data_IF_709277501508
#
_entry.id   IF_709277501508
#
_cell.length_a   1.000
_cell.length_b   1.000
_cell.length_c   1.000
_cell.angle_alpha   90.00
_cell.angle_beta   90.00
_cell.angle_gamma   90.00
#
_symmetry.space_group_name_H-M   'P 1'
#
loop_
_entity.id
_entity.type
_entity.pdbx_description
1 polymer ?
#
# COMPACT_ATOMS: atom_id res chain seq x y z
N UNK A 1 -60.16 -0.39 7.82
CA UNK A 1 -59.42 0.11 7.43
C UNK A 1 -58.11 1.39 7.73
N UNK A 2 -57.22 0.99 7.98
CA UNK A 2 -55.14 0.71 7.50
C UNK A 2 -54.64 0.39 8.66
N UNK A 3 -54.14 -0.66 8.74
CA UNK A 3 -53.08 -1.13 9.10
C UNK A 3 -51.77 -2.09 9.09
N UNK A 4 -52.16 -2.64 7.66
CA UNK A 4 -51.36 -3.99 7.67
C UNK A 4 -50.70 -3.38 6.25
N UNK A 5 -50.61 -2.27 5.89
CA UNK A 5 -49.97 -1.39 4.83
C UNK A 5 -48.25 -0.84 5.23
N UNK A 6 -48.02 -0.27 6.36
CA UNK A 6 -47.40 0.24 7.30
C UNK A 6 -46.47 -1.05 7.75
N UNK A 7 -46.57 -2.01 8.51
CA UNK A 7 -46.21 -3.38 8.52
C UNK A 7 -45.17 -3.79 7.65
N UNK A 8 -45.38 -4.15 6.23
CA UNK A 8 -44.96 -4.45 4.56
C UNK A 8 -43.73 -3.33 4.15
N UNK A 9 -44.04 -1.87 4.42
CA UNK A 9 -43.12 -0.88 4.29
C UNK A 9 -41.99 -1.20 5.09
N UNK A 10 -42.21 -0.90 6.25
CA UNK A 10 -40.70 -1.54 7.32
C UNK A 10 -40.25 -2.10 7.13
N UNK A 11 -40.43 -3.50 7.38
CA UNK A 11 -39.99 -4.92 6.62
C UNK A 11 -39.22 -4.93 5.47
N UNK A 12 -39.71 -4.40 4.43
CA UNK A 12 -39.02 -4.27 3.16
C UNK A 12 -37.70 -2.97 3.05
N UNK A 13 -38.22 -2.43 3.79
CA UNK A 13 -37.37 -0.59 4.55
C UNK A 13 -36.58 -1.70 5.04
N UNK A 14 -36.59 -1.98 6.25
CA UNK A 14 -35.78 -3.35 6.45
C UNK A 14 -34.69 -4.05 6.15
N UNK A 15 -35.22 -4.22 5.05
CA UNK A 15 -34.36 -5.64 4.61
C UNK A 15 -33.63 -4.45 2.87
N UNK A 16 -34.22 -3.74 2.69
CA UNK A 16 -33.25 -2.66 2.04
C UNK A 16 -32.23 -2.42 2.81
N UNK A 17 -32.42 -1.50 3.64
CA UNK A 17 -30.89 -0.91 4.53
C UNK A 17 -30.26 -2.01 5.15
N UNK A 18 -30.86 -3.32 5.08
CA UNK A 18 -29.82 -4.31 5.53
C UNK A 18 -29.02 -5.00 4.48
N UNK A 19 -28.85 -4.42 3.02
CA UNK A 19 -28.38 -4.76 1.76
C UNK A 19 -27.90 -3.45 1.95
N UNK A 20 -27.46 -2.53 2.51
CA UNK A 20 -26.57 -1.64 2.15
C UNK A 20 -24.86 -1.36 3.44
N UNK A 21 -25.46 -2.48 4.41
CA UNK A 21 -24.78 -2.86 5.82
C UNK A 21 -24.32 -4.50 5.10
N UNK A 22 -24.86 -5.29 4.31
CA UNK A 22 -23.17 -6.52 4.25
C UNK A 22 -21.97 -5.83 3.99
N UNK A 23 -21.78 -4.83 4.41
CA UNK A 23 -20.22 -4.15 4.00
C UNK A 23 -19.52 -4.79 4.90
N UNK A 24 -18.24 -5.72 4.61
CA UNK A 24 -17.70 -6.89 5.45
C UNK A 24 -17.03 -5.48 6.57
N UNK A 25 -17.70 -5.99 7.81
CA UNK A 25 -16.80 -5.27 9.29
C UNK A 25 -15.46 -5.52 9.08
N UNK A 26 -14.79 -6.32 8.17
CA UNK A 26 -13.73 -6.65 8.81
C UNK A 26 -12.69 -4.94 8.25
N UNK A 27 -12.58 -4.08 8.05
CA UNK A 27 -11.92 -2.98 7.57
C UNK A 27 -11.84 -1.97 8.35
N UNK A 28 -12.49 -2.40 9.89
CA UNK A 28 -11.78 -1.66 11.12
C UNK A 28 -11.11 -2.19 11.99
N UNK A 29 -10.80 -3.64 11.34
CA UNK A 29 -9.90 -4.32 12.49
C UNK A 29 -8.74 -4.47 11.46
N UNK A 30 -8.35 -3.66 10.23
CA UNK A 30 -6.66 -3.91 9.80
C UNK A 30 -5.95 -2.92 11.21
N UNK A 31 -5.26 -3.92 11.86
CA UNK A 31 -4.58 -3.48 13.18
C UNK A 31 -3.12 -2.62 13.40
N UNK A 32 -2.94 -1.79 14.95
CA UNK A 32 -1.79 -1.39 14.68
C UNK A 32 -0.75 -1.75 14.17
N UNK A 33 -0.86 -3.00 14.53
CA UNK A 33 0.08 -3.94 13.94
C UNK A 33 0.72 -4.22 12.45
N UNK A 34 -0.34 -3.73 11.72
CA UNK A 34 -0.06 -3.81 10.35
C UNK A 34 0.34 -2.10 9.78
N UNK A 35 0.50 -0.75 10.43
CA UNK A 35 0.75 -0.04 10.40
C UNK A 35 1.89 0.20 11.18
N UNK A 36 1.99 -0.58 12.16
CA UNK A 36 3.72 -1.00 12.58
C UNK A 36 4.80 -1.45 11.97
N UNK A 37 4.10 -2.46 11.26
CA UNK A 37 4.90 -3.43 10.12
C UNK A 37 5.21 -2.01 8.90
N UNK A 38 4.35 -1.66 8.08
CA UNK A 38 4.15 -0.60 7.05
C UNK A 38 5.37 -0.09 7.69
N UNK A 39 5.64 0.81 8.53
CA UNK A 39 6.26 1.89 9.04
C UNK A 39 7.73 1.44 9.40
N UNK A 40 7.90 0.29 9.56
CA UNK A 40 9.19 -0.50 9.34
C UNK A 40 9.45 -0.55 7.72
N UNK A 41 8.38 -1.45 7.28
CA UNK A 41 9.05 -1.81 5.92
C UNK A 41 9.23 -0.48 4.94
N UNK A 42 8.78 0.82 5.73
CA UNK A 42 8.98 2.14 5.15
C UNK A 42 10.65 2.39 5.50
N UNK A 43 10.85 2.57 6.39
CA UNK A 43 11.84 2.61 7.22
C UNK A 43 13.36 1.90 6.32
N UNK A 44 13.08 0.85 6.42
CA UNK A 44 14.06 -0.54 5.40
C UNK A 44 14.26 -0.17 3.86
N UNK A 45 13.13 0.22 3.52
CA UNK A 45 13.32 0.82 2.11
C UNK A 45 14.10 1.97 1.95
N UNK A 46 13.64 3.09 2.27
CA UNK A 46 14.19 4.58 2.39
C UNK A 46 15.48 4.56 2.91
N UNK A 47 15.98 3.68 4.08
CA UNK A 47 17.71 3.04 3.85
C UNK A 47 18.33 2.34 3.08
N UNK A 48 17.34 1.24 2.85
CA UNK A 48 17.95 0.72 1.09
C UNK A 48 18.24 1.97 -0.01
N UNK A 49 16.95 2.31 -0.18
CA UNK A 49 16.91 3.83 -1.50
C UNK A 49 18.05 4.48 -1.19
N UNK A 50 18.43 5.46 0.24
CA UNK A 50 19.56 6.39 0.37
C UNK A 50 20.84 5.49 0.06
N UNK A 51 21.04 3.86 0.53
CA UNK A 51 22.24 3.46 0.29
C UNK A 51 22.62 2.66 -1.42
N UNK A 52 21.38 2.52 -2.23
CA UNK A 52 21.79 2.55 -3.70
C UNK A 52 21.63 3.53 -4.21
N UNK A 53 20.83 4.53 -4.02
CA UNK A 53 21.62 6.14 -4.21
C UNK A 53 22.57 6.52 -4.30
N UNK A 54 23.31 6.05 -3.21
CA UNK A 54 24.88 7.15 -3.09
C UNK A 54 25.59 6.03 -3.77
N UNK A 55 25.54 4.76 -3.91
CA UNK A 55 26.33 3.70 -5.21
C UNK A 55 26.32 4.15 -6.20
N UNK A 56 24.75 4.55 -7.13
CA UNK A 56 24.36 5.61 -8.05
C UNK A 56 25.33 6.58 -8.49
N UNK A 57 24.78 7.49 -7.47
CA UNK A 57 25.67 9.03 -7.21
C UNK A 57 27.60 8.63 -7.47
N UNK A 58 27.87 8.17 -6.39
CA UNK A 58 29.31 7.89 -6.86
C UNK A 58 29.64 7.21 -7.43
N UNK A 59 29.13 5.99 -8.29
CA UNK A 59 29.68 5.22 -9.91
C UNK A 59 29.67 6.19 -10.77
N UNK A 60 28.37 7.28 -10.76
CA UNK A 60 27.45 7.77 -11.81
C UNK A 60 28.89 9.05 -11.99
N UNK A 61 29.51 9.49 -10.89
CA UNK A 61 30.43 10.90 -10.71
C UNK A 61 31.90 10.48 -10.79
N UNK A 62 32.46 9.25 -10.41
CA UNK A 62 33.56 9.04 -10.43
C UNK A 62 34.18 7.89 -11.33
N UNK A 63 33.65 7.64 -12.46
CA UNK A 63 34.72 6.37 -13.12
C UNK A 63 34.61 6.34 -14.80
N UNK A 64 36.09 6.60 -15.08
CA UNK A 64 35.78 6.28 -16.55
C UNK A 64 35.25 4.56 -16.82
N UNK A 65 34.68 4.99 -17.77
CA UNK A 65 33.42 3.70 -18.10
C UNK A 65 33.87 2.39 -18.38
N UNK A 66 33.78 1.71 -17.17
CA UNK A 66 34.44 0.02 -17.39
C UNK A 66 33.49 -0.56 -17.33
N UNK A 67 33.13 -1.45 -17.97
CA UNK A 67 32.08 -2.45 -18.00
C UNK A 67 31.56 -3.23 -16.65
N UNK A 68 32.94 -3.21 -16.02
CA UNK A 68 32.34 -3.53 -14.47
C UNK A 68 31.47 -2.86 -13.59
N UNK A 69 31.38 -1.11 -13.76
CA UNK A 69 30.49 -0.40 -13.40
C UNK A 69 29.51 -0.22 -13.82
N UNK A 70 29.44 -0.32 -14.93
CA UNK A 70 27.99 -0.79 -15.72
C UNK A 70 26.70 -1.84 -15.15
N UNK A 71 27.56 -2.88 -14.89
CA UNK A 71 26.99 -3.85 -14.11
C UNK A 71 26.40 -3.29 -12.93
N UNK A 72 27.46 -2.84 -12.12
CA UNK A 72 27.05 -2.74 -10.73
C UNK A 72 26.07 -1.66 -10.47
N UNK A 73 25.90 -0.42 -11.20
CA UNK A 73 25.10 0.44 -11.61
C UNK A 73 23.27 0.22 -11.89
N UNK A 74 23.85 -0.96 -13.26
CA UNK A 74 22.29 -1.70 -13.51
C UNK A 74 21.66 -2.41 -12.35
N UNK A 75 22.74 -3.23 -11.40
CA UNK A 75 21.90 -4.17 -10.32
C UNK A 75 21.54 -2.78 -9.23
N UNK A 76 22.21 -1.80 -8.69
CA UNK A 76 21.90 -1.01 -8.09
C UNK A 76 20.63 -0.33 -8.59
N UNK A 77 20.42 0.45 -10.38
CA UNK A 77 19.06 0.62 -10.10
C UNK A 77 17.63 -0.19 -10.08
N UNK A 78 18.16 -1.67 -10.26
CA UNK A 78 17.01 -2.98 -10.15
C UNK A 78 17.17 -3.00 -8.51
N UNK A 79 17.70 -2.78 -7.75
CA UNK A 79 17.49 -2.50 -6.14
C UNK A 79 16.55 -1.35 -5.73
N UNK A 80 17.01 -0.09 -6.23
CA UNK A 80 16.15 1.21 -5.76
C UNK A 80 14.97 0.77 -6.89
N UNK A 81 14.42 0.32 -7.75
CA UNK A 81 13.13 0.21 -8.81
C UNK A 81 12.85 -0.50 -7.72
N UNK A 82 12.90 -1.94 -7.14
CA UNK A 82 12.69 -2.82 -6.23
C UNK A 82 11.73 -2.07 -5.40
N UNK A 83 12.83 -1.38 -4.54
CA UNK A 83 12.19 -0.97 -3.56
C UNK A 83 11.42 0.37 -3.11
N UNK A 84 11.46 1.17 -4.65
CA UNK A 84 10.37 1.95 -4.76
C UNK A 84 8.82 1.18 -5.34
N UNK A 85 8.87 0.05 -5.56
CA UNK A 85 7.91 -0.17 -6.06
C UNK A 85 7.06 -0.94 -4.67
N UNK A 86 8.27 -1.45 -3.94
CA UNK A 86 7.83 -2.04 -2.90
C UNK A 86 7.11 -0.88 -1.51
N UNK A 87 7.70 0.28 -1.81
CA UNK A 87 6.90 1.67 -1.85
C UNK A 87 5.71 1.71 -1.82
N UNK A 88 5.45 1.64 -3.20
CA UNK A 88 4.18 1.85 -3.69
C UNK A 88 3.13 1.30 -2.73
N UNK A 89 3.49 -0.17 -3.19
CA UNK A 89 2.61 -1.32 -2.64
C UNK A 89 2.12 -1.16 -1.52
N UNK A 90 3.05 -0.67 -0.56
CA UNK A 90 2.71 -0.53 1.05
C UNK A 90 1.59 0.66 0.69
N UNK A 91 2.00 1.53 0.30
CA UNK A 91 1.06 3.11 0.04
C UNK A 91 0.09 2.44 -0.75
N UNK A 92 -0.26 1.70 -1.88
CA UNK A 92 -1.55 1.53 -1.90
C UNK A 92 -2.42 0.44 -1.14
N UNK A 93 -1.79 -0.55 -0.94
CA UNK A 93 -2.22 -1.20 0.82
C UNK A 93 -2.88 -0.15 1.57
N UNK A 94 -2.17 0.94 2.24
CA UNK A 94 -2.53 0.93 2.89
C UNK A 94 -3.41 2.11 2.57
N UNK A 95 -3.55 2.91 1.60
CA UNK A 95 -4.97 4.07 0.91
C UNK A 95 -5.60 2.69 0.76
N UNK A 96 -5.59 1.83 0.11
CA UNK A 96 -6.65 0.66 0.21
C UNK A 96 -7.78 0.58 1.66
N UNK A 97 -6.62 0.22 2.89
CA UNK A 97 -7.18 -0.40 3.62
C UNK A 97 -7.73 0.97 4.24
N UNK A 98 -7.30 2.80 4.53
CA UNK A 98 -8.11 3.47 4.57
C UNK A 98 -9.16 4.06 4.25
N UNK A 99 -9.68 3.37 2.94
CA UNK A 99 -11.00 3.88 1.68
C UNK A 99 -11.74 2.59 2.62
N UNK A 100 -11.51 1.94 3.27
CA UNK A 100 -12.46 0.54 3.04
C UNK A 100 -13.46 0.56 4.13
#
# INVERSE_FOLDING_TARGET
ENSTTNLTLNDTLYGLLDLGEYVPDHCSSFPSTLIAFASVCLGISLCGLAGNGVVVWFLGFHTKQSPFTIYILNLAVADFSLLLLFLLLLLAFLTLAAFC
#
